data_IF_429972584487
#
_entry.id   IF_429972584487
#
_cell.length_a   1.000
_cell.length_b   1.000
_cell.length_c   1.000
_cell.angle_alpha   90.00
_cell.angle_beta   90.00
_cell.angle_gamma   90.00
#
_symmetry.space_group_name_H-M   'P 1'
#
loop_
_entity.id
_entity.type
_entity.pdbx_description
1 polymer ?
#
# COMPACT_ATOMS: atom_id res chain seq x y z
N UNK A 1 24.40 29.56 -42.10
CA UNK A 1 25.01 30.32 -39.98
C UNK A 1 23.57 30.16 -38.91
N UNK A 2 22.64 31.29 -39.46
CA UNK A 2 21.59 31.51 -38.59
C UNK A 2 20.63 29.93 -38.32
N UNK A 3 20.53 29.17 -38.96
CA UNK A 3 20.07 27.47 -39.17
C UNK A 3 20.98 26.68 -38.24
N UNK A 4 22.24 27.04 -38.28
CA UNK A 4 23.12 25.99 -37.69
C UNK A 4 22.62 26.01 -36.29
N UNK A 5 22.92 27.81 -35.75
CA UNK A 5 22.58 27.86 -34.59
C UNK A 5 21.34 27.52 -33.75
N UNK A 6 20.25 27.51 -34.40
CA UNK A 6 18.64 27.25 -33.95
C UNK A 6 18.66 25.69 -33.81
N UNK A 7 19.41 25.09 -34.57
CA UNK A 7 19.38 23.37 -34.52
C UNK A 7 20.44 22.99 -33.07
N UNK A 8 21.43 23.63 -32.84
CA UNK A 8 22.25 23.66 -31.71
C UNK A 8 21.54 23.93 -30.72
N UNK A 9 20.53 24.84 -30.79
CA UNK A 9 19.97 25.59 -29.52
C UNK A 9 18.72 24.42 -29.22
N UNK A 10 17.98 23.80 -30.17
CA UNK A 10 16.76 23.21 -29.74
C UNK A 10 17.18 22.09 -29.77
N UNK A 11 18.72 21.45 -30.22
CA UNK A 11 18.76 20.07 -29.61
C UNK A 11 19.71 20.06 -28.20
N UNK A 12 20.20 21.12 -27.57
CA UNK A 12 20.54 21.53 -26.41
C UNK A 12 19.62 20.98 -25.06
N UNK A 13 18.28 22.07 -25.59
CA UNK A 13 17.10 22.44 -25.17
C UNK A 13 15.90 20.70 -24.94
N UNK A 14 16.05 20.03 -25.55
CA UNK A 14 15.77 18.57 -25.86
C UNK A 14 16.53 17.73 -24.79
N UNK A 15 17.69 17.64 -24.68
CA UNK A 15 18.63 17.63 -24.43
C UNK A 15 18.79 17.49 -22.62
N UNK A 16 18.96 19.29 -22.63
CA UNK A 16 18.17 19.48 -21.23
C UNK A 16 16.77 18.81 -20.27
N UNK A 17 15.88 18.94 -21.11
CA UNK A 17 15.20 18.20 -20.74
C UNK A 17 15.06 16.57 -20.67
N UNK A 18 15.59 15.35 -21.25
CA UNK A 18 16.39 14.53 -20.95
C UNK A 18 16.68 14.21 -19.74
N UNK A 19 17.70 15.18 -19.27
CA UNK A 19 18.76 14.83 -18.43
C UNK A 19 17.84 15.06 -17.27
N UNK A 20 16.68 15.92 -17.13
CA UNK A 20 15.82 16.38 -16.27
C UNK A 20 15.12 15.29 -15.52
N UNK A 21 14.24 14.85 -16.86
CA UNK A 21 13.00 13.33 -17.16
C UNK A 21 14.44 12.31 -16.32
N UNK A 22 15.14 12.22 -16.34
CA UNK A 22 16.31 10.79 -16.31
C UNK A 22 16.42 11.29 -14.74
N UNK A 23 16.64 12.35 -14.29
CA UNK A 23 16.97 12.60 -12.58
C UNK A 23 16.07 12.29 -11.71
N UNK A 24 14.75 12.76 -12.08
CA UNK A 24 12.95 12.79 -11.58
C UNK A 24 13.02 11.41 -11.50
N UNK A 25 13.38 10.55 -12.21
CA UNK A 25 12.61 9.30 -12.43
C UNK A 25 13.68 8.52 -11.36
N UNK A 26 15.04 8.71 -11.58
CA UNK A 26 16.30 8.08 -10.89
C UNK A 26 15.73 8.01 -9.04
N UNK A 27 14.92 9.20 -8.83
CA UNK A 27 14.79 9.85 -7.45
C UNK A 27 13.29 9.69 -7.23
N UNK A 28 12.50 8.81 -7.76
CA UNK A 28 11.34 8.37 -7.12
C UNK A 28 11.34 7.15 -6.20
N UNK A 29 11.23 7.40 -5.30
CA UNK A 29 10.98 6.12 -4.23
C UNK A 29 10.26 5.29 -4.33
N UNK A 30 10.30 4.02 -4.09
CA UNK A 30 9.14 3.39 -3.67
C UNK A 30 8.84 2.83 -2.64
N UNK A 31 7.09 2.80 -2.27
CA UNK A 31 6.71 2.67 -1.44
C UNK A 31 6.14 1.07 -1.64
N UNK A 32 6.37 -0.14 -0.71
CA UNK A 32 6.17 -1.51 0.02
C UNK A 32 5.62 -1.28 0.70
N UNK A 33 4.18 -2.23 0.53
CA UNK A 33 3.13 -2.25 2.00
C UNK A 33 3.14 -3.74 1.86
N UNK A 34 3.53 -4.27 3.22
CA UNK A 34 3.21 -6.03 3.25
C UNK A 34 2.71 -6.16 4.18
N UNK A 35 0.96 -7.04 4.04
CA UNK A 35 -0.02 -7.13 4.69
C UNK A 35 0.29 -8.97 4.81
N UNK A 36 0.35 -9.08 6.07
CA UNK A 36 0.48 -10.78 6.26
C UNK A 36 -0.83 -11.49 6.97
N UNK A 37 -1.55 -11.94 6.41
CA UNK A 37 -3.04 -12.05 6.90
C UNK A 37 -2.51 -13.82 8.31
N UNK A 38 -3.65 -13.34 8.94
CA UNK A 38 -3.35 -14.05 9.73
C UNK A 38 -2.01 -14.22 11.16
N UNK A 39 -1.26 -13.12 11.11
CA UNK A 39 0.07 -13.15 11.36
C UNK A 39 -0.02 -12.16 12.95
N UNK A 40 0.02 -13.15 13.76
CA UNK A 40 0.16 -12.39 15.19
C UNK A 40 1.15 -12.02 16.05
N UNK A 41 1.33 -10.80 16.42
CA UNK A 41 2.24 -10.44 17.17
C UNK A 41 2.96 -10.99 18.46
N UNK A 42 2.63 -11.97 18.87
CA UNK A 42 3.26 -13.01 19.50
C UNK A 42 4.03 -14.02 19.05
N UNK A 43 4.21 -14.05 17.34
CA UNK A 43 5.68 -14.34 16.92
C UNK A 43 6.52 -13.90 17.16
N UNK A 44 6.63 -12.70 17.66
CA UNK A 44 8.37 -11.75 17.50
C UNK A 44 8.79 -12.42 19.18
N UNK A 45 7.75 -12.76 20.26
CA UNK A 45 8.36 -13.32 20.69
C UNK A 45 9.33 -14.61 20.98
N UNK A 46 10.37 -14.13 21.60
CA UNK A 46 11.28 -15.44 22.04
C UNK A 46 11.45 -16.70 22.59
N UNK A 47 10.14 -16.62 22.87
CA UNK A 47 9.57 -18.08 23.58
C UNK A 47 8.57 -18.40 22.19
N UNK A 48 8.52 -17.70 21.52
CA UNK A 48 7.55 -18.03 20.58
C UNK A 48 8.10 -19.27 19.39
N UNK A 49 7.56 -20.42 19.07
CA UNK A 49 8.24 -21.61 18.08
C UNK A 49 8.82 -20.96 16.42
N UNK A 50 7.65 -19.56 16.39
CA UNK A 50 7.38 -18.62 14.93
C UNK A 50 9.05 -17.96 15.39
N UNK A 51 9.72 -17.64 16.16
CA UNK A 51 10.35 -15.95 16.31
C UNK A 51 11.82 -16.57 15.20
N UNK A 52 12.51 -17.99 15.64
CA UNK A 52 13.58 -18.32 14.56
C UNK A 52 12.98 -18.50 12.90
N UNK A 53 11.90 -18.70 13.09
CA UNK A 53 11.00 -18.76 11.51
C UNK A 53 11.01 -17.36 10.58
N UNK A 54 11.64 -16.70 11.76
CA UNK A 54 11.13 -15.04 10.76
C UNK A 54 12.38 -14.30 10.60
N UNK A 55 13.51 -14.43 10.50
CA UNK A 55 14.73 -14.04 10.69
C UNK A 55 14.76 -12.45 10.10
N UNK A 56 14.05 -12.86 8.77
CA UNK A 56 13.98 -11.65 7.77
C UNK A 56 12.96 -10.49 8.57
N UNK A 57 12.12 -10.94 8.76
CA UNK A 57 10.87 -9.76 9.76
C UNK A 57 11.40 -9.44 10.95
N UNK A 58 12.32 -10.41 11.61
CA UNK A 58 13.02 -9.79 13.21
C UNK A 58 14.20 -8.54 12.17
N UNK A 59 14.99 -9.10 11.11
CA UNK A 59 15.60 -7.82 10.62
C UNK A 59 15.39 -6.39 10.31
N UNK A 60 14.16 -6.97 9.76
CA UNK A 60 13.51 -5.48 9.31
C UNK A 60 13.28 -4.55 10.22
N UNK A 61 12.35 -5.26 11.75
CA UNK A 61 12.00 -4.86 13.25
C UNK A 61 13.14 -4.14 13.64
N UNK A 62 14.49 -4.87 13.60
CA UNK A 62 15.49 -4.56 14.35
C UNK A 62 16.46 -3.22 13.42
N UNK A 63 16.11 -3.03 12.18
CA UNK A 63 16.53 -1.91 11.45
C UNK A 63 16.09 -0.66 11.09
N UNK A 64 14.63 -0.82 11.46
CA UNK A 64 13.16 0.04 11.03
C UNK A 64 12.86 0.15 12.90
N UNK A 65 11.66 1.09 12.39
CA UNK A 65 10.79 0.86 13.80
C UNK A 65 9.15 0.19 13.53
N UNK A 66 9.32 -0.39 14.83
CA UNK A 66 8.88 -1.83 14.96
C UNK A 66 8.00 -1.36 16.40
N UNK A 67 6.31 -2.17 16.47
CA UNK A 67 5.44 -1.83 17.75
C UNK A 67 5.05 -3.12 17.64
N UNK A 68 5.49 -4.26 18.59
CA UNK A 68 4.16 -5.50 19.22
C UNK A 68 2.82 -5.28 19.47
N UNK A 69 2.72 -4.19 19.81
CA UNK A 69 1.46 -3.42 20.46
C UNK A 69 0.64 -2.85 19.55
N UNK A 70 0.01 -3.50 18.48
CA UNK A 70 -0.69 -3.68 17.25
C UNK A 70 -2.21 -3.66 18.26
N UNK A 71 -3.35 -3.12 17.90
CA UNK A 71 -4.89 -3.37 17.92
C UNK A 71 -5.40 -3.84 16.58
N UNK A 72 -5.32 -4.26 16.48
CA UNK A 72 -6.43 -4.61 15.01
C UNK A 72 -8.11 -3.67 15.37
N UNK A 73 -8.62 -3.71 13.86
CA UNK A 73 -10.21 -3.24 14.11
C UNK A 73 -11.31 -3.78 14.85
N UNK A 74 -12.61 -3.66 14.89
CA UNK A 74 -13.60 -4.15 14.90
C UNK A 74 -14.76 -4.40 13.78
N UNK A 75 -14.89 -5.68 12.93
CA UNK A 75 -14.75 -6.58 13.62
C UNK A 75 -13.43 -7.33 13.35
N UNK A 76 -12.61 -7.64 13.44
CA UNK A 76 -11.49 -8.22 13.22
C UNK A 76 -11.04 -9.95 12.19
N UNK A 77 -12.43 -9.36 11.05
CA UNK A 77 -12.15 -10.21 10.25
C UNK A 77 -10.58 -9.33 8.95
N UNK A 78 -10.52 -10.04 7.89
CA UNK A 78 -9.29 -10.45 7.21
C UNK A 78 -9.79 -8.92 6.24
N UNK A 79 -10.81 -8.91 5.56
CA UNK A 79 -10.96 -7.41 5.03
C UNK A 79 -11.56 -6.43 5.35
N UNK A 80 -12.47 -6.26 6.54
CA UNK A 80 -11.90 -4.89 7.55
C UNK A 80 -10.71 -4.54 7.89
N UNK A 81 -10.07 -5.52 8.45
CA UNK A 81 -8.72 -5.25 8.73
C UNK A 81 -7.34 -4.42 7.68
N UNK A 82 -7.86 -5.54 6.66
CA UNK A 82 -6.94 -4.73 5.38
C UNK A 82 -7.17 -3.56 4.63
N UNK A 83 -8.53 -3.26 4.81
CA UNK A 83 -9.21 -1.95 4.34
C UNK A 83 -8.82 -0.70 5.10
N UNK A 84 -8.70 -0.93 6.38
CA UNK A 84 -8.41 -0.02 7.39
C UNK A 84 -6.97 0.23 7.27
N UNK A 85 -5.90 -0.78 7.19
CA UNK A 85 -4.53 -0.45 6.97
C UNK A 85 -4.29 0.17 5.65
N UNK A 86 -5.24 0.58 4.31
CA UNK A 86 -5.06 1.21 3.37
C UNK A 86 -5.74 2.77 2.96
N UNK A 87 -6.33 2.58 3.94
CA UNK A 87 -7.40 3.73 3.85
C UNK A 87 -7.18 4.76 5.09
N UNK A 88 -6.58 4.10 6.61
CA UNK A 88 -6.37 4.65 7.77
C UNK A 88 -7.41 4.70 8.51
N UNK A 89 -8.52 4.19 7.94
CA UNK A 89 -9.65 4.39 8.46
C UNK A 89 -11.04 3.47 9.46
N UNK A 90 -11.28 3.36 10.79
CA UNK A 90 -12.20 1.76 10.89
C UNK A 90 -13.32 1.18 9.77
N UNK A 91 -13.48 0.51 9.78
CA UNK A 91 -14.94 -0.31 9.28
C UNK A 91 -15.97 0.61 9.07
N UNK A 92 -16.69 1.33 9.97
CA UNK A 92 -17.43 2.39 10.09
C UNK A 92 -17.52 3.24 9.20
N UNK A 93 -16.42 4.07 9.01
CA UNK A 93 -15.66 4.49 8.17
C UNK A 93 -15.95 4.44 6.84
N UNK A 94 -14.82 3.24 6.63
CA UNK A 94 -14.22 2.97 5.16
C UNK A 94 -15.31 2.02 4.31
N UNK A 95 -16.68 1.47 5.12
CA UNK A 95 -17.48 0.55 4.92
C UNK A 95 -17.92 -0.60 4.84
N UNK A 96 -16.68 -1.03 4.81
CA UNK A 96 -16.34 -2.64 4.80
C UNK A 96 -16.41 -3.37 6.05
N UNK A 97 -17.28 -4.04 6.43
CA UNK A 97 -18.28 -4.42 7.93
C UNK A 97 -17.77 -6.06 7.98
N UNK A 98 -17.55 -6.86 6.60
CA UNK A 98 -17.25 -7.80 6.44
C UNK A 98 -16.46 -8.44 5.23
N UNK A 99 -16.11 -9.89 5.26
CA UNK A 99 -15.10 -10.48 4.32
C UNK A 99 -16.13 -10.14 3.11
N UNK A 100 -17.47 -10.87 3.31
CA UNK A 100 -18.51 -10.48 1.98
C UNK A 100 -19.30 -9.53 2.10
N UNK A 101 -20.66 -9.05 0.99
CA UNK A 101 -21.73 -7.92 1.09
C UNK A 101 -22.61 -8.88 2.07
N UNK A 102 -23.30 -7.88 2.47
CA UNK A 102 -24.68 -8.42 2.65
C UNK A 102 -25.63 -9.05 2.10
N UNK A 103 -25.68 -10.29 2.09
CA UNK A 103 -26.42 -11.20 1.25
C UNK A 103 -28.34 -11.81 1.48
N UNK A 104 -29.00 -10.95 2.41
CA UNK A 104 -30.25 -11.57 3.25
C UNK A 104 -31.17 -12.32 2.05
N UNK A 105 -30.82 -12.15 0.70
CA UNK A 105 -31.45 -13.31 -0.92
C UNK A 105 -30.55 -14.32 -1.12
N UNK A 106 -29.39 -14.43 -0.44
CA UNK A 106 -28.69 -15.45 -1.13
C UNK A 106 -28.52 -15.29 -2.85
N UNK A 107 -28.59 -13.89 -3.26
CA UNK A 107 -28.26 -13.76 -4.59
C UNK A 107 -26.86 -13.90 -4.80
N UNK A 108 -26.01 -13.99 -4.06
CA UNK A 108 -24.53 -13.72 -4.21
C UNK A 108 -23.74 -14.91 -4.45
N UNK A 109 -24.42 -15.69 -3.36
CA UNK A 109 -23.55 -17.05 -3.51
C UNK A 109 -22.48 -17.16 -2.74
N UNK A 110 -22.15 -16.29 -1.99
CA UNK A 110 -21.01 -16.76 -1.24
C UNK A 110 -20.08 -15.80 -1.84
N UNK A 111 -20.15 -14.71 -2.34
CA UNK A 111 -19.43 -13.54 -3.30
C UNK A 111 -18.86 -12.61 -1.62
N UNK A 112 -17.87 -11.76 -2.19
CA UNK A 112 -16.57 -10.95 -1.69
C UNK A 112 -16.60 -9.95 -1.85
N UNK A 113 -16.09 -8.65 -0.93
CA UNK A 113 -16.04 -7.46 -1.54
C UNK A 113 -14.77 -7.84 -2.61
N UNK A 114 -15.13 -7.71 -3.58
CA UNK A 114 -13.38 -7.64 -4.83
C UNK A 114 -13.46 -6.36 -5.36
N UNK A 115 -14.01 -5.49 -5.34
CA UNK A 115 -13.56 -4.01 -5.62
C UNK A 115 -13.72 -3.03 -5.29
N UNK A 116 -12.93 -1.94 -5.38
CA UNK A 116 -12.39 -1.32 -4.78
C UNK A 116 -13.29 -0.09 -4.86
N UNK A 117 -14.30 0.11 -5.79
CA UNK A 117 -15.76 0.99 -5.60
C UNK A 117 -16.48 1.03 -4.47
N UNK A 118 -16.37 -0.23 -3.76
CA UNK A 118 -17.54 -0.10 -2.18
C UNK A 118 -16.64 0.30 -1.59
N UNK A 119 -15.26 0.41 -1.29
CA UNK A 119 -14.98 1.49 -0.24
C UNK A 119 -15.48 2.65 -0.21
N UNK A 120 -15.85 3.23 0.70
CA UNK A 120 -16.25 4.89 0.69
C UNK A 120 -15.30 6.06 0.75
N UNK A 121 -14.36 5.37 0.82
CA UNK A 121 -13.28 6.80 1.21
C UNK A 121 -12.02 6.41 0.56
N UNK A 122 -11.38 7.08 0.17
CA UNK A 122 -10.24 7.21 -0.37
C UNK A 122 -9.21 6.48 0.39
N UNK A 123 -8.51 5.02 -0.70
CA UNK A 123 -7.32 4.54 0.30
C UNK A 123 -6.21 5.29 -0.18
N UNK A 124 -5.23 4.46 0.28
CA UNK A 124 -3.51 5.27 -0.33
C UNK A 124 -3.20 5.13 -1.78
N UNK A 125 -3.50 4.17 -2.13
CA UNK A 125 -3.32 3.46 -3.57
C UNK A 125 -3.84 5.05 -4.39
N UNK A 126 -5.56 5.45 -4.10
CA UNK A 126 -6.24 6.88 -4.80
C UNK A 126 -4.97 8.09 -4.59
N UNK A 127 -4.33 8.43 -3.30
CA UNK A 127 -3.83 9.59 -3.30
C UNK A 127 -2.38 9.41 -4.20
N UNK A 128 -1.82 8.07 -4.29
CA UNK A 128 -0.54 8.27 -5.45
C UNK A 128 -1.19 7.83 -6.49
N UNK A 129 -2.10 7.68 -7.15
CA UNK A 129 -2.41 7.61 -8.34
C UNK A 129 -2.82 9.38 -8.87
N UNK A 130 -3.61 9.99 -7.62
CA UNK A 130 -3.51 11.42 -8.22
C UNK A 130 -2.49 12.26 -7.73
N UNK A 131 -1.05 11.98 -7.37
CA UNK A 131 -0.02 12.76 -7.13
C UNK A 131 0.84 12.19 -8.62
N UNK A 132 0.51 11.30 -9.57
CA UNK A 132 1.57 11.17 -10.75
C UNK A 132 0.72 12.02 -11.82
#
# INVERSE_FOLDING_TARGET
MKFLILFFLLSSIIFANSLKDKKQNANKKKLIILSIDGFPGYYFEKESKAYEKIPNLRKLAEKGSFSNNIRSVFPTLTYPAHTSMITGSDPAVHGIHYNSPNDPRGELKGDWYWFNDDIKVKTILDFANESN
#
